data_IF_247889776091
#
_entry.id   IF_247889776091
#
_cell.length_a   1.000
_cell.length_b   1.000
_cell.length_c   1.000
_cell.angle_alpha   90.00
_cell.angle_beta   90.00
_cell.angle_gamma   90.00
#
_symmetry.space_group_name_H-M   'P 1'
#
loop_
_entity.id
_entity.type
_entity.pdbx_description
1 polymer ?
#
# COMPACT_ATOMS: atom_id res chain seq x y z
N UNK A 1 -5.38 -3.94 -14.70
CA UNK A 1 -4.47 -3.49 -15.33
C UNK A 1 -3.15 -4.16 -15.06
N UNK A 2 -2.75 -4.33 -16.36
CA UNK A 2 -0.91 -4.82 -15.83
C UNK A 2 -0.12 -3.33 -16.23
N UNK A 3 1.29 -3.53 -14.89
CA UNK A 3 1.64 -2.20 -15.03
C UNK A 3 2.67 -1.85 -15.92
N UNK A 4 3.50 -0.51 -15.48
CA UNK A 4 4.31 -0.14 -15.85
C UNK A 4 5.14 0.24 -14.52
N UNK A 5 5.72 1.50 -14.33
CA UNK A 5 5.99 2.00 -12.83
C UNK A 5 4.66 2.46 -12.04
N UNK A 6 4.40 2.15 -10.63
CA UNK A 6 3.13 2.37 -10.17
C UNK A 6 2.48 3.73 -10.37
N UNK A 7 3.37 4.94 -10.89
CA UNK A 7 2.42 5.73 -11.61
C UNK A 7 1.04 5.88 -12.06
N UNK A 8 1.21 4.55 -12.90
CA UNK A 8 0.04 4.81 -13.93
C UNK A 8 -0.95 4.02 -13.20
N UNK A 9 -1.04 3.61 -12.08
CA UNK A 9 -2.37 3.28 -11.67
C UNK A 9 -3.09 4.37 -11.13
N UNK A 10 -2.79 5.63 -11.08
CA UNK A 10 -3.61 6.64 -10.20
C UNK A 10 -4.76 7.03 -11.12
N UNK A 11 -4.66 7.05 -13.09
CA UNK A 11 -5.20 7.21 -13.49
C UNK A 11 -7.10 6.16 -13.69
N UNK A 12 -6.36 4.66 -13.30
CA UNK A 12 -7.37 3.71 -13.43
C UNK A 12 -7.87 3.49 -11.97
N UNK A 13 -7.39 4.36 -11.11
CA UNK A 13 -8.35 4.79 -9.63
C UNK A 13 -8.78 5.18 -9.67
N UNK A 14 -8.88 6.87 -10.56
CA UNK A 14 -9.83 7.51 -11.02
C UNK A 14 -10.89 7.04 -11.92
N UNK A 15 -10.57 6.70 -12.65
CA UNK A 15 -11.90 5.95 -13.70
C UNK A 15 -12.53 5.06 -12.53
N UNK A 16 -12.15 3.85 -11.79
CA UNK A 16 -12.81 3.04 -10.81
C UNK A 16 -13.42 3.40 -10.32
N UNK A 17 -13.09 4.76 -9.63
CA UNK A 17 -13.90 5.91 -9.19
C UNK A 17 -15.02 6.34 -9.50
N UNK A 18 -14.85 7.37 -10.82
CA UNK A 18 -15.97 6.99 -11.67
C UNK A 18 -16.73 6.58 -11.78
N UNK A 19 -16.95 5.39 -12.44
CA UNK A 19 -17.82 3.92 -12.31
C UNK A 19 -18.98 3.50 -11.29
N UNK A 20 -17.69 3.34 -10.61
CA UNK A 20 -18.54 2.37 -9.18
C UNK A 20 -18.52 3.17 -7.83
N UNK A 21 -17.90 4.17 -7.34
CA UNK A 21 -18.49 5.32 -6.44
C UNK A 21 -17.37 5.04 -5.72
N UNK A 22 -18.00 4.43 -4.06
CA UNK A 22 -16.90 4.54 -3.04
C UNK A 22 -16.20 3.61 -3.04
N UNK A 23 -14.65 3.13 -2.62
CA UNK A 23 -14.15 1.99 -2.53
C UNK A 23 -12.96 2.15 -1.75
N UNK A 24 -12.57 1.21 -0.83
CA UNK A 24 -11.30 1.24 -0.10
C UNK A 24 -9.81 0.64 -0.87
N UNK A 25 -8.64 0.69 -0.64
CA UNK A 25 -7.69 0.46 -1.53
C UNK A 25 -6.78 -0.02 -0.19
N UNK A 26 -6.75 -1.52 -1.04
CA UNK A 26 -5.68 -2.34 -0.27
C UNK A 26 -4.34 -2.15 -1.28
N UNK A 27 -3.32 -1.65 -0.84
CA UNK A 27 -1.82 -1.89 -1.61
C UNK A 27 -0.62 -2.37 -0.53
N UNK A 28 -0.16 -3.17 -1.58
CA UNK A 28 0.55 -4.34 -1.10
C UNK A 28 1.89 -3.73 -1.79
N UNK A 29 3.03 -3.52 -0.54
CA UNK A 29 3.86 -2.76 -1.15
C UNK A 29 5.22 -2.48 0.11
N UNK A 30 6.84 -2.27 -0.96
CA UNK A 30 7.40 -2.06 0.50
C UNK A 30 7.41 -0.90 1.00
N UNK A 31 6.88 0.26 0.01
CA UNK A 31 6.86 1.48 0.39
C UNK A 31 5.26 2.10 0.68
N UNK A 32 5.63 3.10 0.85
CA UNK A 32 3.71 3.76 1.27
C UNK A 32 3.37 4.67 0.29
N UNK A 33 4.08 4.57 -0.85
CA UNK A 33 4.05 6.33 -2.05
C UNK A 33 3.03 7.46 -1.44
N UNK A 34 3.34 7.82 -0.44
CA UNK A 34 2.93 9.11 0.15
C UNK A 34 3.25 9.88 0.34
N UNK A 35 4.51 10.56 -0.85
CA UNK A 35 5.45 11.59 -0.13
C UNK A 35 4.02 12.92 -1.02
N UNK A 36 4.35 13.78 -1.35
CA UNK A 36 3.34 14.67 -1.93
C UNK A 36 3.74 15.04 -3.47
N UNK A 37 5.36 15.08 -3.25
CA UNK A 37 6.33 14.63 -4.72
C UNK A 37 7.30 14.17 -4.41
N UNK A 38 7.66 13.39 -5.66
CA UNK A 38 9.57 12.85 -5.33
C UNK A 38 9.77 13.64 -6.39
N UNK A 39 11.28 14.22 -5.70
CA UNK A 39 12.25 14.96 -6.80
C UNK A 39 11.58 16.16 -7.70
N UNK A 40 10.30 16.93 -7.24
CA UNK A 40 10.14 17.32 -7.42
C UNK A 40 8.67 17.31 -8.58
N UNK A 41 8.49 15.80 -8.83
CA UNK A 41 7.09 15.32 -9.61
C UNK A 41 6.18 14.74 -8.74
N UNK A 42 5.10 15.55 -9.05
CA UNK A 42 3.98 14.85 -7.67
C UNK A 42 2.83 14.11 -8.11
N UNK A 43 3.34 13.51 -9.59
CA UNK A 43 2.66 12.15 -10.04
C UNK A 43 3.93 11.31 -10.19
N UNK A 44 4.46 11.03 -9.83
CA UNK A 44 5.17 9.91 -9.91
C UNK A 44 5.19 8.73 -9.05
N UNK A 45 5.62 7.48 -9.32
CA UNK A 45 4.86 6.29 -8.41
C UNK A 45 5.46 6.32 -6.76
N UNK A 46 6.26 7.22 -6.28
CA UNK A 46 6.37 7.19 -4.59
C UNK A 46 5.19 8.33 -4.55
N UNK A 47 4.44 8.95 -4.90
CA UNK A 47 3.42 9.95 -4.73
C UNK A 47 2.00 9.36 -4.95
N UNK A 48 1.81 8.11 -5.61
CA UNK A 48 0.42 7.38 -5.92
C UNK A 48 -0.83 7.76 -4.91
N UNK A 49 -0.18 6.89 -4.19
CA UNK A 49 -1.29 7.13 -2.77
C UNK A 49 -1.42 8.17 -2.00
N UNK A 50 -0.44 9.40 -1.80
CA UNK A 50 -0.65 10.73 -1.41
C UNK A 50 -1.94 11.29 -2.23
N UNK A 51 -1.60 10.89 -3.97
CA UNK A 51 -2.85 11.59 -4.70
C UNK A 51 -4.26 11.09 -4.40
N UNK A 52 -4.33 9.46 -4.19
CA UNK A 52 -5.71 9.29 -3.83
C UNK A 52 -5.91 9.55 -2.53
N UNK A 53 -5.25 10.10 -1.77
CA UNK A 53 -5.98 10.37 -0.49
C UNK A 53 -6.37 11.75 -0.69
N UNK A 54 -5.16 12.54 -1.23
CA UNK A 54 -5.53 14.28 -1.51
C UNK A 54 -7.12 14.28 -2.55
N UNK A 55 -6.79 13.44 -3.34
CA UNK A 55 -8.27 13.63 -4.38
C UNK A 55 -9.57 12.91 -3.68
N UNK A 56 -9.66 12.26 -2.40
CA UNK A 56 -10.36 11.44 -1.87
C UNK A 56 -11.15 10.40 -2.59
N UNK A 57 -10.15 10.11 -3.96
CA UNK A 57 -10.80 8.93 -4.18
C UNK A 57 -11.02 7.40 -3.76
N UNK A 58 -10.51 7.40 -2.40
CA UNK A 58 -10.52 6.30 -1.57
C UNK A 58 -10.38 6.39 -0.21
N UNK A 59 -11.93 5.74 0.18
CA UNK A 59 -12.69 6.05 1.65
C UNK A 59 -11.70 5.22 3.24
N UNK A 60 -10.73 4.56 2.59
CA UNK A 60 -9.87 3.81 3.38
C UNK A 60 -8.47 3.43 2.73
N UNK A 61 -7.61 3.58 3.14
CA UNK A 61 -6.25 2.99 2.69
C UNK A 61 -5.64 1.99 3.51
N UNK A 62 -5.31 0.96 2.96
CA UNK A 62 -4.88 -0.28 3.71
C UNK A 62 -3.14 -0.54 3.26
N UNK A 63 -2.16 -0.34 3.90
CA UNK A 63 -0.65 -0.36 3.50
C UNK A 63 -0.48 -2.01 3.73
N UNK A 64 -0.16 -2.85 3.33
CA UNK A 64 0.35 -3.76 3.83
C UNK A 64 2.06 -4.16 2.99
N UNK A 65 3.44 -4.85 4.39
CA UNK A 65 4.26 -5.33 3.73
C UNK A 65 5.18 -3.89 3.73
N UNK A 66 4.84 -2.76 4.34
CA UNK A 66 5.82 -1.81 4.68
C UNK A 66 6.85 -1.52 5.74
N UNK A 67 7.75 -1.24 4.69
CA UNK A 67 8.99 -1.52 5.67
C UNK A 67 10.35 -0.65 4.81
N UNK A 68 9.62 0.26 4.12
CA UNK A 68 11.13 1.58 3.36
C UNK A 68 10.02 2.63 3.20
N UNK A 69 9.75 3.58 4.05
CA UNK A 69 9.29 4.98 4.18
C UNK A 69 9.88 6.12 4.81
N UNK A 70 9.59 7.30 4.70
CA UNK A 70 10.24 8.66 5.26
C UNK A 70 9.33 9.11 6.23
N UNK A 71 10.29 9.61 7.56
CA UNK A 71 9.24 10.69 8.25
C UNK A 71 8.30 11.20 8.35
N UNK A 72 7.98 11.58 7.05
CA UNK A 72 7.03 12.81 6.76
C UNK A 72 5.53 11.36 6.05
N UNK A 73 5.82 10.79 5.59
CA UNK A 73 5.21 9.58 5.30
C UNK A 73 4.95 9.00 6.20
N UNK A 74 5.35 8.53 7.54
CA UNK A 74 5.15 8.18 9.03
C UNK A 74 4.12 8.84 9.79
N UNK A 75 4.43 10.36 9.64
CA UNK A 75 3.46 11.25 10.35
C UNK A 75 1.95 11.67 9.68
N UNK A 76 1.77 10.89 8.40
CA UNK A 76 0.65 11.38 7.05
C UNK A 76 0.27 9.67 8.25
N UNK A 77 0.68 8.67 7.89
CA UNK A 77 -0.15 7.38 8.03
C UNK A 77 -0.59 7.59 9.86
N UNK A 78 0.30 8.04 10.70
CA UNK A 78 -0.30 8.46 11.87
C UNK A 78 -1.53 9.54 12.41
N UNK A 79 -1.67 10.42 11.24
CA UNK A 79 -2.52 11.54 11.62
C UNK A 79 -3.83 11.53 10.51
N UNK A 80 -3.68 11.14 9.20
CA UNK A 80 -4.79 10.32 8.91
C UNK A 80 -5.33 9.35 9.01
N UNK A 81 -6.93 9.36 9.56
CA UNK A 81 -7.65 8.10 9.68
C UNK A 81 -8.01 6.80 8.81
N UNK A 82 -8.09 7.51 7.40
CA UNK A 82 -8.16 6.59 6.91
C UNK A 82 -6.91 5.67 6.17
N UNK A 83 -6.03 5.59 6.55
CA UNK A 83 -4.75 5.07 6.72
C UNK A 83 -4.57 4.06 7.69
N UNK A 84 -4.04 2.38 7.34
CA UNK A 84 -4.25 1.48 7.89
C UNK A 84 -3.06 0.67 7.86
N UNK A 85 -2.05 0.36 8.66
CA UNK A 85 -0.54 0.15 8.37
C UNK A 85 -0.01 -0.80 8.86
N UNK A 86 0.24 -2.03 7.88
CA UNK A 86 0.61 -3.24 8.50
C UNK A 86 2.00 -3.62 8.24
N UNK A 87 2.70 -2.92 8.65
CA UNK A 87 4.30 -2.57 8.55
C UNK A 87 4.96 -4.35 8.85
N UNK A 88 5.83 -4.65 8.09
CA UNK A 88 6.76 -6.00 7.65
C UNK A 88 6.92 -6.31 9.81
N UNK A 89 7.49 -5.48 10.09
CA UNK A 89 8.02 -5.26 11.46
C UNK A 89 6.43 -5.81 11.91
N UNK A 90 5.51 -5.24 12.11
CA UNK A 90 4.12 -5.18 12.56
C UNK A 90 3.86 -6.68 12.58
N UNK A 91 3.62 -7.03 11.26
CA UNK A 91 3.17 -8.49 10.82
C UNK A 91 3.69 -9.51 11.32
N UNK A 92 5.40 -9.23 11.35
CA UNK A 92 6.23 -10.40 12.07
C UNK A 92 6.00 -10.17 13.23
N UNK A 93 5.72 -9.06 14.14
CA UNK A 93 5.78 -9.21 15.54
C UNK A 93 4.69 -9.99 16.17
N UNK A 94 3.30 -9.82 15.42
CA UNK A 94 1.86 -10.56 15.74
C UNK A 94 2.04 -11.82 15.20
N UNK A 95 2.95 -12.35 14.36
CA UNK A 95 3.16 -14.03 14.11
C UNK A 95 3.80 -14.64 15.49
N UNK A 96 4.95 -13.48 15.66
CA UNK A 96 5.97 -13.87 16.61
C UNK A 96 5.11 -14.32 17.91
N UNK A 97 4.30 -13.51 18.09
CA UNK A 97 3.17 -13.12 19.29
C UNK A 97 2.20 -14.73 19.43
N UNK A 98 1.89 -15.77 18.29
CA UNK A 98 1.57 -16.56 17.73
C UNK A 98 -0.33 -16.23 17.08
N UNK A 99 0.08 -15.24 16.69
CA UNK A 99 -1.42 -14.82 15.89
C UNK A 99 -0.88 -15.69 14.43
N UNK A 100 -2.13 -16.25 14.13
CA UNK A 100 -1.61 -17.05 12.60
C UNK A 100 -1.94 -16.32 11.72
N UNK A 101 -1.51 -16.40 10.51
CA UNK A 101 -1.43 -15.78 9.22
C UNK A 101 -2.79 -15.21 8.82
N UNK A 102 -4.18 -16.10 9.18
CA UNK A 102 -5.91 -16.27 8.50
C UNK A 102 -5.98 -14.88 9.66
N UNK A 103 -5.36 -14.76 10.87
CA UNK A 103 -6.03 -13.37 11.87
C UNK A 103 -5.43 -12.44 11.84
N UNK A 104 -4.15 -12.48 10.88
CA UNK A 104 -3.50 -10.96 10.67
C UNK A 104 -3.91 -11.12 9.53
N UNK A 105 -4.19 -11.60 8.30
CA UNK A 105 -5.30 -11.02 6.83
C UNK A 105 -6.59 -10.79 7.64
N UNK A 106 -7.59 -11.42 8.49
CA UNK A 106 -8.56 -10.56 9.03
C UNK A 106 -8.60 -9.67 9.18
N UNK A 107 -7.18 -9.04 10.32
CA UNK A 107 -7.42 -7.66 10.85
C UNK A 107 -7.04 -6.92 9.21
N UNK A 108 -6.03 -6.82 7.99
CA UNK A 108 -6.12 -5.90 7.05
C UNK A 108 -7.45 -5.92 6.14
N UNK A 109 -7.97 -7.17 6.41
CA UNK A 109 -9.86 -6.92 5.69
C UNK A 109 -10.66 -6.16 6.59
N UNK A 110 -10.54 -5.93 7.86
CA UNK A 110 -11.50 -5.86 9.04
C UNK A 110 -11.37 -4.10 8.55
N UNK A 111 -10.08 -3.54 7.86
CA UNK A 111 -10.06 -1.97 8.12
C UNK A 111 -10.58 -1.47 6.68
N UNK A 112 -10.88 -2.10 5.57
CA UNK A 112 -11.58 -2.23 4.27
C UNK A 112 -13.47 -2.38 4.20
N UNK A 113 -14.02 -1.41 3.78
CA UNK A 113 -15.02 -1.57 3.57
C UNK A 113 -15.75 -2.77 2.38
N UNK A 114 -17.01 -2.59 1.85
CA UNK A 114 -17.65 -3.69 0.67
C UNK A 114 -16.82 -3.81 -0.80
N UNK A 115 -16.28 -2.60 -0.58
CA UNK A 115 -15.95 -2.40 -2.64
C UNK A 115 -14.28 -2.07 -2.18
N UNK A 116 -13.49 -3.17 -2.78
CA UNK A 116 -12.12 -2.90 -2.51
C UNK A 116 -11.15 -2.89 -3.93
N UNK A 117 -10.43 -1.41 -4.38
CA UNK A 117 -9.74 -1.28 -5.04
C UNK A 117 -8.00 -2.51 -5.24
N UNK A 118 -7.43 -3.49 -5.13
CA UNK A 118 -6.38 -4.12 -5.20
C UNK A 118 -5.25 -3.30 -5.85
N UNK A 119 -4.43 -2.69 -5.39
CA UNK A 119 -3.02 -2.52 -5.83
C UNK A 119 -1.92 -3.44 -5.33
N UNK A 120 -1.19 -4.16 -6.22
CA UNK A 120 0.23 -4.84 -6.26
C UNK A 120 1.44 -4.40 -6.22
N UNK A 121 2.16 -3.99 -5.64
CA UNK A 121 3.73 -3.28 -6.49
C UNK A 121 4.36 -4.93 -6.08
N UNK A 122 5.18 -5.66 -6.44
CA UNK A 122 5.72 -6.50 -6.83
C UNK A 122 7.29 -6.59 -5.75
N UNK A 123 7.64 -5.00 -5.17
CA UNK A 123 8.14 -5.38 -4.10
C UNK A 123 7.68 -5.38 -3.12
N UNK A 124 6.64 -5.79 -2.64
CA UNK A 124 5.69 -5.77 -1.81
C UNK A 124 5.86 -7.27 -1.13
N UNK A 125 6.63 -8.15 -2.52
CA UNK A 125 6.91 -9.13 -1.66
C UNK A 125 8.79 -9.72 -1.63
N UNK A 126 8.66 -10.33 -0.70
CA UNK A 126 10.55 -10.69 -0.58
C UNK A 126 11.18 -10.67 -2.03
N UNK A 127 12.55 -10.53 -1.91
CA UNK A 127 13.15 -10.08 -3.30
C UNK A 127 13.31 -11.86 -3.69
N UNK A 128 13.77 -12.48 -2.97
CA UNK A 128 14.00 -13.90 -2.99
C UNK A 128 12.75 -14.82 -4.14
N UNK A 129 11.53 -13.93 -3.99
CA UNK A 129 10.54 -14.25 -5.01
C UNK A 129 10.78 -13.41 -6.37
N UNK A 130 10.91 -12.16 -5.93
CA UNK A 130 10.48 -10.98 -6.88
C UNK A 130 11.89 -10.16 -7.16
N UNK A 131 13.16 -10.52 -7.54
CA UNK A 131 14.19 -10.20 -7.57
C UNK A 131 14.65 -8.92 -8.70
N UNK A 132 13.71 -8.81 -9.65
CA UNK A 132 13.60 -7.97 -10.90
C UNK A 132 12.59 -6.72 -10.68
N UNK A 133 12.75 -6.20 -9.48
CA UNK A 133 12.41 -4.75 -9.34
C UNK A 133 13.16 -3.60 -9.09
N UNK A 134 12.39 -2.56 -9.30
CA UNK A 134 13.27 -0.91 -9.77
C UNK A 134 13.52 -0.80 -8.18
N UNK A 135 13.07 -1.47 -7.07
CA UNK A 135 13.19 -0.93 -5.63
C UNK A 135 13.56 -2.15 -4.23
N UNK A 136 14.01 -3.11 -4.75
CA UNK A 136 14.33 -3.93 -4.10
C UNK A 136 14.74 -4.30 -2.51
N UNK A 137 13.60 -4.17 -1.55
CA UNK A 137 13.69 -4.09 -0.11
C UNK A 137 13.77 -5.55 0.52
N UNK A 138 14.54 -5.73 1.19
CA UNK A 138 15.13 -7.17 2.44
C UNK A 138 14.16 -7.65 2.99
N UNK A 139 13.69 -8.83 3.22
CA UNK A 139 12.03 -8.69 4.32
C UNK A 139 10.95 -8.32 3.05
N UNK A 140 9.59 -8.67 3.76
CA UNK A 140 8.36 -8.82 2.55
C UNK A 140 7.35 -9.72 2.66
N UNK A 141 6.90 -9.73 2.10
CA UNK A 141 5.24 -11.93 2.26
C UNK A 141 6.15 -12.01 1.53
N UNK A 142 6.44 -12.93 2.33
CA UNK A 142 6.58 -14.61 1.57
C UNK A 142 5.90 -15.81 1.42
N UNK A 143 6.09 -16.92 0.52
CA UNK A 143 4.92 -17.77 0.13
C UNK A 143 5.04 -19.26 1.34
N UNK A 144 5.71 -18.92 2.24
CA UNK A 144 6.42 -19.98 3.37
C UNK A 144 5.66 -20.63 4.53
#
# INVERSE_FOLDING_TARGET
>A
MLGGDHSTSLGAIRAHKEHYGDFGVLHIDAHADLRPAYEGFKYSHASVMYNVLKENLASSLTLVGLRDYCHQEADLIASDNRINAFTDRGISKALFAGQTWNQVCRGMVNTLPDHVYLSVDMDGFDPSLCPNTGTPVPGGLSMA
#
